data_IF_896183480458
#
_entry.id   IF_896183480458
#
_cell.length_a   1.000
_cell.length_b   1.000
_cell.length_c   1.000
_cell.angle_alpha   90.00
_cell.angle_beta   90.00
_cell.angle_gamma   90.00
#
_symmetry.space_group_name_H-M   'P 1'
#
loop_
_entity.id
_entity.type
_entity.pdbx_description
1 polymer ?
#
# COMPACT_ATOMS: atom_id res chain seq x y z
N UNK A 1 -9.60 9.47 31.01
CA UNK A 1 -9.49 10.34 29.44
C UNK A 1 -10.61 9.31 29.32
N UNK A 2 -12.23 9.57 28.98
CA UNK A 2 -12.95 8.50 28.66
C UNK A 2 -12.88 7.69 27.58
N UNK A 3 -13.30 6.71 27.60
CA UNK A 3 -13.21 5.93 26.24
C UNK A 3 -13.87 6.49 24.72
N UNK A 4 -15.03 7.51 24.91
CA UNK A 4 -15.67 8.08 23.90
C UNK A 4 -14.47 8.98 23.32
N UNK A 5 -14.01 9.83 24.40
CA UNK A 5 -13.07 10.96 23.91
C UNK A 5 -11.84 10.13 23.27
N UNK A 6 -11.57 9.35 23.27
CA UNK A 6 -10.23 8.35 23.00
C UNK A 6 -10.78 8.14 21.11
N UNK A 7 -11.90 7.34 21.16
CA UNK A 7 -12.86 7.13 19.83
C UNK A 7 -12.70 8.43 18.71
N UNK A 8 -13.11 9.60 19.57
CA UNK A 8 -13.54 10.84 18.58
C UNK A 8 -12.01 11.48 18.19
N UNK A 9 -10.85 11.04 19.03
CA UNK A 9 -9.14 11.03 18.77
C UNK A 9 -9.35 10.82 17.29
N UNK A 10 -9.44 9.21 17.51
CA UNK A 10 -8.81 7.87 16.42
C UNK A 10 -9.76 8.76 15.30
N UNK A 11 -11.18 8.65 15.36
CA UNK A 11 -11.78 8.80 13.92
C UNK A 11 -11.42 10.18 13.55
N UNK A 12 -11.07 11.27 14.17
CA UNK A 12 -10.40 12.59 13.81
C UNK A 12 -9.40 12.38 12.40
N UNK A 13 -8.73 11.00 12.56
CA UNK A 13 -7.27 11.16 11.26
C UNK A 13 -8.10 10.80 10.16
N UNK A 14 -7.63 11.47 9.10
CA UNK A 14 -7.80 11.57 7.54
C UNK A 14 -6.64 10.65 6.98
N UNK A 15 -7.19 9.35 6.62
CA UNK A 15 -6.43 8.07 6.57
C UNK A 15 -5.80 8.30 4.90
N UNK A 16 -6.39 9.25 3.72
CA UNK A 16 -5.59 9.40 2.80
C UNK A 16 -4.64 10.40 2.56
N UNK A 17 -4.71 11.51 3.82
CA UNK A 17 -3.32 12.50 3.67
C UNK A 17 -2.60 11.53 4.90
N UNK A 18 -3.03 10.91 5.78
CA UNK A 18 -1.64 10.73 6.98
C UNK A 18 -1.39 9.01 6.30
N UNK A 19 -1.61 8.50 5.45
CA UNK A 19 -1.11 7.62 4.47
C UNK A 19 -0.31 7.73 3.74
N UNK A 20 -0.22 8.64 3.39
CA UNK A 20 0.85 9.12 1.62
C UNK A 20 1.98 9.49 2.33
N UNK A 21 2.58 8.91 3.45
CA UNK A 21 4.09 9.20 4.31
C UNK A 21 4.89 8.31 3.45
N UNK A 22 6.26 8.64 3.31
CA UNK A 22 7.12 8.08 2.36
C UNK A 22 7.68 6.86 3.25
N UNK A 23 7.43 7.10 4.60
CA UNK A 23 7.99 6.28 5.34
C UNK A 23 7.16 4.88 5.81
N UNK A 24 5.50 5.21 5.07
CA UNK A 24 5.12 3.96 5.07
C UNK A 24 4.67 3.51 4.18
N UNK A 25 5.60 3.63 2.58
CA UNK A 25 5.26 3.36 1.68
C UNK A 25 5.67 2.08 1.28
N UNK A 26 4.91 1.01 0.79
CA UNK A 26 5.77 -0.76 1.06
C UNK A 26 6.01 -1.01 -0.09
N UNK A 27 5.45 -0.24 -1.48
CA UNK A 27 5.95 -0.73 -2.74
C UNK A 27 4.66 -0.67 -3.63
N UNK A 28 5.04 -1.12 -5.16
CA UNK A 28 4.02 -0.46 -6.43
C UNK A 28 3.19 -1.76 -6.51
N UNK A 29 1.88 -1.87 -7.38
CA UNK A 29 1.56 -2.59 -7.47
C UNK A 29 1.92 -3.14 -8.95
N UNK A 30 2.16 -4.22 -9.68
CA UNK A 30 2.78 -4.52 -11.17
C UNK A 30 1.81 -4.88 -11.54
N UNK A 31 0.66 -5.61 -10.86
CA UNK A 31 -0.56 -6.02 -11.49
C UNK A 31 -1.78 -6.14 -10.90
N UNK A 32 -3.13 -5.34 -11.06
CA UNK A 32 -4.16 -5.41 -10.48
C UNK A 32 -5.75 -5.74 -11.56
N UNK A 33 -6.28 -6.47 -10.33
CA UNK A 33 -7.59 -6.50 -11.69
C UNK A 33 -9.05 -6.43 -10.46
N UNK A 34 -10.17 -6.94 -11.07
CA UNK A 34 -11.00 -6.55 -10.10
C UNK A 34 -11.20 -7.49 -8.33
N UNK A 35 -10.21 -9.14 -8.42
CA UNK A 35 -10.10 -9.79 -7.67
C UNK A 35 -9.02 -9.23 -6.46
N UNK A 36 -7.61 -8.87 -7.19
CA UNK A 36 -6.55 -9.14 -6.99
C UNK A 36 -5.59 -8.02 -7.12
N UNK A 37 -4.78 -7.74 -6.55
CA UNK A 37 -3.28 -6.63 -6.70
C UNK A 37 -2.23 -7.57 -6.04
N UNK A 38 -1.05 -7.52 -7.21
CA UNK A 38 -0.36 -7.86 -6.84
C UNK A 38 0.98 -6.69 -6.60
N UNK A 39 1.79 -6.77 -5.11
CA UNK A 39 3.20 -5.57 -4.95
C UNK A 39 4.23 -6.15 -5.08
N UNK A 40 4.72 -5.55 -5.77
CA UNK A 40 6.39 -5.59 -6.10
C UNK A 40 6.72 -5.08 -4.51
N UNK A 41 7.60 -5.32 -3.59
CA UNK A 41 7.91 -4.87 -2.54
C UNK A 41 9.36 -5.18 -2.49
N UNK A 42 10.16 -3.99 -2.17
CA UNK A 42 12.31 -4.33 -2.08
C UNK A 42 12.20 -4.34 -0.68
N UNK A 43 13.60 -4.94 -0.63
CA UNK A 43 13.64 -5.58 0.93
C UNK A 43 13.83 -4.26 1.85
N UNK A 44 14.50 -3.06 1.67
CA UNK A 44 14.41 -1.49 2.47
C UNK A 44 13.29 -1.39 2.65
N UNK A 45 12.23 -1.18 1.61
CA UNK A 45 10.79 -0.78 2.04
C UNK A 45 10.06 -1.86 3.14
N UNK A 46 10.48 -2.77 3.06
CA UNK A 46 10.04 -4.09 3.93
C UNK A 46 10.04 -3.70 5.47
N UNK A 47 12.01 -3.41 5.52
CA UNK A 47 12.86 -2.67 6.80
C UNK A 47 12.43 -2.10 7.53
N UNK A 48 11.91 -1.13 6.80
CA UNK A 48 11.28 0.10 6.94
C UNK A 48 10.00 0.00 7.83
N UNK A 49 9.44 -0.82 6.97
CA UNK A 49 7.63 -0.85 7.54
C UNK A 49 7.89 -1.80 8.85
N UNK A 50 9.00 -2.61 8.89
CA UNK A 50 8.62 -3.86 9.76
C UNK A 50 8.20 -5.14 9.62
N UNK A 51 8.17 -5.28 8.32
CA UNK A 51 7.62 -5.97 7.27
C UNK A 51 5.96 -6.03 7.33
N UNK A 52 5.56 -6.83 6.20
CA UNK A 52 3.95 -7.13 6.07
C UNK A 52 3.53 -8.18 6.38
N UNK A 53 2.53 -8.10 7.64
CA UNK A 53 1.95 -9.17 8.84
C UNK A 53 0.40 -9.38 7.58
N UNK A 54 0.35 -10.44 7.29
CA UNK A 54 -0.73 -11.70 6.77
C UNK A 54 -2.03 -10.85 7.54
N UNK A 55 -3.09 -10.45 6.71
CA UNK A 55 -4.13 -10.19 7.24
C UNK A 55 -4.34 -8.65 7.48
N UNK A 56 -2.96 -7.89 6.89
CA UNK A 56 -2.70 -6.21 6.99
C UNK A 56 -3.55 -5.80 5.90
N UNK A 57 -4.20 -4.25 6.75
CA UNK A 57 -4.81 -3.67 5.60
C UNK A 57 -3.94 -2.69 5.14
N UNK A 58 -3.85 -2.24 3.63
CA UNK A 58 -2.79 -1.96 2.97
C UNK A 58 -3.48 -0.37 2.46
N UNK A 59 -3.68 0.46 1.99
CA UNK A 59 -4.22 1.29 1.12
C UNK A 59 -3.17 1.84 -0.52
N UNK A 60 -3.71 1.46 -0.99
CA UNK A 60 -3.21 2.25 -2.54
C UNK A 60 -3.61 2.93 -3.38
N UNK A 61 -2.85 3.98 -3.05
CA UNK A 61 -3.04 5.67 -3.80
C UNK A 61 -3.11 5.24 -4.51
N UNK A 62 -3.82 6.48 -5.34
CA UNK A 62 -4.38 6.91 -6.68
C UNK A 62 -2.78 8.31 -6.80
N UNK A 63 -2.03 8.24 -7.77
CA UNK A 63 -1.09 9.33 -7.99
C UNK A 63 -1.08 9.63 -8.88
N UNK A 64 -1.89 9.60 -9.89
CA UNK A 64 -1.45 10.50 -11.46
C UNK A 64 -1.81 11.69 -11.36
N UNK A 65 -2.85 12.40 -10.52
CA UNK A 65 -3.56 13.61 -10.49
C UNK A 65 -3.41 14.31 -8.65
N UNK A 66 -2.76 15.21 -8.82
CA UNK A 66 -2.41 16.12 -7.36
C UNK A 66 -3.61 16.28 -6.39
N UNK A 67 -4.39 16.32 -7.48
CA UNK A 67 -5.95 16.67 -7.10
C UNK A 67 -7.02 15.78 -6.65
N UNK A 68 -6.60 14.46 -6.36
CA UNK A 68 -7.11 13.23 -5.96
C UNK A 68 -7.04 12.56 -4.80
N UNK A 69 -7.77 12.29 -4.07
CA UNK A 69 -7.33 11.79 -2.82
C UNK A 69 -8.61 10.40 -2.60
N UNK A 70 -7.91 9.79 -3.81
CA UNK A 70 -8.36 8.38 -3.71
C UNK A 70 -7.73 7.00 -3.41
N UNK A 71 -8.22 6.17 -2.94
CA UNK A 71 -7.37 4.93 -2.31
C UNK A 71 -8.13 3.63 -2.26
N UNK A 72 -7.66 2.41 -2.86
CA UNK A 72 -8.14 1.28 -2.58
C UNK A 72 -8.00 0.52 -1.30
N UNK A 73 -8.22 0.29 -0.81
CA UNK A 73 -8.17 -0.86 0.44
C UNK A 73 -8.08 -2.22 0.20
N UNK A 74 -6.65 -2.69 0.41
CA UNK A 74 -6.38 -3.85 0.49
C UNK A 74 -5.77 -4.50 1.45
N UNK A 75 -6.28 -6.15 1.24
CA UNK A 75 -6.08 -7.01 1.82
C UNK A 75 -4.76 -8.05 1.83
N UNK A 76 -3.82 -7.70 2.80
CA UNK A 76 -2.27 -8.63 2.78
C UNK A 76 -2.82 -10.52 2.57
N UNK A 77 -3.09 -10.99 1.32
CA UNK A 77 -3.55 -12.21 1.67
C UNK A 77 -2.05 -13.47 1.89
N UNK A 78 -1.26 -13.12 1.06
CA UNK A 78 -0.29 -14.59 0.58
C UNK A 78 0.64 -13.80 -0.23
N UNK A 79 2.36 -13.88 -0.14
CA UNK A 79 2.95 -13.95 -1.38
C UNK A 79 2.49 -14.41 -2.72
N UNK A 80 2.85 -13.29 -3.36
CA UNK A 80 2.81 -13.57 -5.05
C UNK A 80 3.28 -14.57 -5.89
N UNK A 81 3.47 -14.67 -6.70
CA UNK A 81 4.93 -15.51 -7.42
C UNK A 81 4.88 -14.25 -8.64
N UNK A 82 6.63 -13.97 -8.42
CA UNK A 82 7.04 -13.05 -9.11
C UNK A 82 6.50 -12.94 -10.89
N UNK A 83 5.98 -12.17 -11.19
CA UNK A 83 5.90 -12.06 -13.13
C UNK A 83 7.29 -12.53 -13.84
N UNK A 84 7.11 -13.52 -14.35
CA UNK A 84 7.98 -13.96 -15.20
C UNK A 84 7.87 -13.47 -16.55
N UNK A 85 7.30 -12.86 -16.86
CA UNK A 85 6.96 -12.15 -18.13
C UNK A 85 7.89 -11.65 -18.72
N UNK A 86 8.95 -10.75 -19.58
CA UNK A 86 9.50 -9.61 -19.52
C UNK A 86 9.30 -8.47 -19.47
N UNK A 87 7.94 -8.18 -20.06
CA UNK A 87 7.66 -6.53 -20.53
C UNK A 87 6.78 -6.44 -19.11
N UNK A 88 6.40 -7.18 -18.05
CA UNK A 88 6.30 -6.75 -17.02
C UNK A 88 7.29 -6.47 -16.17
N UNK A 89 8.53 -7.35 -16.14
CA UNK A 89 9.95 -7.32 -15.59
C UNK A 89 10.07 -6.02 -15.99
N UNK A 90 10.65 -5.83 -17.30
CA UNK A 90 10.99 -4.36 -17.88
C UNK A 90 10.62 -3.17 -16.97
N UNK A 91 8.81 -3.13 -16.98
CA UNK A 91 8.25 -1.79 -16.49
C UNK A 91 8.28 -2.05 -15.40
N UNK A 92 8.52 -3.01 -14.37
CA UNK A 92 9.13 -2.88 -12.35
C UNK A 92 10.28 -2.19 -12.66
N UNK A 93 11.37 -2.28 -13.87
CA UNK A 93 12.48 -1.81 -13.28
C UNK A 93 12.69 -0.56 -13.46
N UNK A 94 11.93 0.07 -14.70
CA UNK A 94 11.06 1.49 -14.50
C UNK A 94 10.93 2.36 -13.00
N UNK A 95 10.56 1.83 -12.27
CA UNK A 95 10.42 2.19 -11.03
C UNK A 95 11.39 2.03 -9.82
N UNK A 96 12.55 1.57 -10.13
CA UNK A 96 13.44 0.93 -9.45
C UNK A 96 14.77 1.86 -9.89
#
# INVERSE_FOLDING_TARGET
MKTTDRIKQLASVDPLKQGKQQELFVGHPFSLDYNKANILVCDDDKERVKGIAQGTFLLAFYDNEETVEEAILLRALAPAKLPTDSAMISSMIEYY
#
